data_IF_336532485660
#
_entry.id   IF_336532485660
#
_cell.length_a   1.000
_cell.length_b   1.000
_cell.length_c   1.000
_cell.angle_alpha   90.00
_cell.angle_beta   90.00
_cell.angle_gamma   90.00
#
_symmetry.space_group_name_H-M   'P 1'
#
loop_
_entity.id
_entity.type
_entity.pdbx_description
1 polymer ?
#
# COMPACT_ATOMS: atom_id res chain seq x y z
N UNK A 1 -4.80 56.23 62.99
CA UNK A 1 -4.99 55.76 64.06
C UNK A 1 -5.82 54.63 64.10
N UNK A 2 -5.00 53.42 64.86
CA UNK A 2 -5.57 52.36 65.55
C UNK A 2 -5.57 50.81 64.32
N UNK A 3 -4.76 50.20 64.67
CA UNK A 3 -4.31 49.88 65.86
C UNK A 3 -3.15 48.29 65.67
N UNK A 4 -2.05 48.37 66.59
CA UNK A 4 -1.48 47.32 66.81
C UNK A 4 -1.75 46.15 66.97
N UNK A 5 -1.16 45.23 66.44
CA UNK A 5 -0.71 43.58 67.34
C UNK A 5 0.64 43.38 67.74
N UNK A 6 1.53 43.47 68.77
CA UNK A 6 2.69 42.73 68.91
C UNK A 6 2.55 41.22 68.71
N UNK A 7 3.75 41.14 68.32
CA UNK A 7 4.73 39.69 68.98
C UNK A 7 6.38 40.08 68.46
N UNK A 8 6.98 40.72 69.36
CA UNK A 8 8.25 40.10 69.18
C UNK A 8 9.22 38.72 69.22
N UNK A 9 10.40 38.64 68.82
CA UNK A 9 11.19 38.03 68.81
C UNK A 9 12.28 37.45 67.89
N UNK A 10 13.21 37.94 67.69
CA UNK A 10 14.61 37.58 67.33
C UNK A 10 15.69 36.76 68.45
N UNK A 11 16.60 36.16 67.74
CA UNK A 11 17.33 35.86 66.63
C UNK A 11 17.37 34.61 66.58
N UNK A 12 18.38 33.92 65.04
CA UNK A 12 19.14 33.02 65.40
C UNK A 12 18.58 31.80 64.47
N UNK A 13 19.20 31.34 63.11
CA UNK A 13 20.14 30.70 62.88
C UNK A 13 20.63 30.93 61.40
N UNK A 14 22.36 31.05 61.21
CA UNK A 14 23.05 31.39 60.64
C UNK A 14 23.02 30.23 59.90
N UNK A 15 22.45 29.64 59.01
CA UNK A 15 22.85 28.37 57.91
C UNK A 15 23.38 28.88 56.83
N UNK A 16 24.79 29.19 56.82
CA UNK A 16 25.46 28.39 56.20
C UNK A 16 25.26 28.73 54.19
N UNK A 17 25.23 29.41 53.21
CA UNK A 17 25.59 29.30 52.06
C UNK A 17 26.75 28.85 51.75
N UNK A 18 27.06 28.09 51.02
CA UNK A 18 28.32 27.21 50.70
C UNK A 18 28.90 27.82 49.87
N UNK A 19 29.94 28.85 50.09
CA UNK A 19 31.20 29.41 49.59
C UNK A 19 31.48 28.71 48.55
N UNK A 20 31.03 29.48 47.30
CA UNK A 20 31.85 29.29 45.91
C UNK A 20 33.15 28.79 46.92
N UNK A 21 33.56 27.58 46.75
CA UNK A 21 35.16 27.32 46.14
C UNK A 21 35.33 26.94 44.70
N UNK A 22 35.76 28.43 44.49
CA UNK A 22 36.53 28.70 43.08
C UNK A 22 38.42 28.20 42.92
N UNK A 23 38.41 26.66 43.48
CA UNK A 23 39.45 26.21 43.15
C UNK A 23 39.78 26.39 41.86
N UNK A 24 41.00 27.27 41.27
CA UNK A 24 41.40 27.55 40.35
C UNK A 24 41.40 25.86 39.89
N UNK A 25 40.72 25.46 38.60
CA UNK A 25 40.86 24.45 38.13
C UNK A 25 42.41 24.02 37.07
N UNK A 26 43.44 23.27 37.82
CA UNK A 26 44.52 23.63 37.02
C UNK A 26 44.47 23.40 35.05
N UNK A 27 45.00 24.15 34.64
CA UNK A 27 44.65 24.63 33.23
C UNK A 27 44.54 23.20 32.78
N UNK A 28 45.83 22.50 32.46
CA UNK A 28 45.67 20.93 32.24
C UNK A 28 44.04 20.37 32.45
N UNK A 29 43.95 19.83 33.81
CA UNK A 29 42.40 19.40 33.47
C UNK A 29 41.07 20.24 32.97
N UNK A 30 41.27 21.88 32.83
CA UNK A 30 40.22 22.60 32.30
C UNK A 30 40.78 21.99 30.65
N UNK A 31 41.58 22.14 30.00
CA UNK A 31 41.82 21.81 28.80
C UNK A 31 41.24 20.26 28.42
N UNK A 32 41.59 18.99 29.06
CA UNK A 32 41.23 17.72 29.39
C UNK A 32 39.30 17.86 29.28
N UNK A 33 38.80 18.45 30.45
CA UNK A 33 37.15 18.47 30.01
C UNK A 33 37.13 19.08 29.58
N UNK A 34 37.59 20.21 28.54
CA UNK A 34 36.84 20.65 27.44
C UNK A 34 37.19 19.61 26.31
N UNK A 35 38.18 19.41 25.77
CA UNK A 35 38.70 17.97 25.19
C UNK A 35 37.78 16.86 25.12
N UNK A 36 36.86 16.28 26.37
CA UNK A 36 35.94 15.42 26.32
C UNK A 36 34.71 15.59 26.22
N UNK A 37 34.75 17.07 26.16
CA UNK A 37 33.06 18.05 25.79
C UNK A 37 33.07 17.81 24.51
N UNK A 38 34.25 18.20 23.75
CA UNK A 38 34.15 18.60 22.25
C UNK A 38 34.19 16.83 21.77
N UNK A 39 34.77 15.97 22.42
CA UNK A 39 34.50 14.56 21.87
C UNK A 39 33.17 13.94 21.77
N UNK A 40 32.28 14.63 23.18
CA UNK A 40 30.94 13.92 23.37
C UNK A 40 30.20 14.64 22.50
N UNK A 41 30.46 16.13 21.78
CA UNK A 41 29.59 16.93 20.93
C UNK A 41 29.77 16.37 19.71
N UNK A 42 31.05 15.76 19.45
CA UNK A 42 31.24 15.14 17.78
C UNK A 42 30.38 13.96 17.53
N UNK A 43 30.63 13.13 18.66
CA UNK A 43 29.82 11.67 18.86
C UNK A 43 28.83 12.50 18.60
N UNK A 44 28.00 12.87 19.41
CA UNK A 44 26.53 13.57 19.48
C UNK A 44 26.18 14.23 17.74
N UNK A 45 26.81 15.05 17.21
CA UNK A 45 26.71 15.28 16.30
C UNK A 45 26.57 14.63 14.79
N UNK A 46 27.76 13.40 14.82
CA UNK A 46 28.46 12.29 14.02
C UNK A 46 26.55 11.63 13.70
N UNK A 47 26.10 10.80 15.15
CA UNK A 47 25.05 10.29 15.19
C UNK A 47 23.76 10.78 14.47
N UNK A 48 23.50 12.46 15.09
CA UNK A 48 22.60 12.85 14.58
C UNK A 48 22.39 13.33 13.12
N UNK A 49 23.92 13.59 12.30
CA UNK A 49 23.70 13.32 11.14
C UNK A 49 23.45 12.23 10.42
N UNK A 50 23.99 11.00 11.03
CA UNK A 50 23.63 9.77 10.37
C UNK A 50 21.92 9.47 10.67
N UNK A 51 21.50 9.98 11.55
CA UNK A 51 19.74 9.71 11.69
C UNK A 51 19.35 10.46 10.99
N UNK A 52 19.97 11.87 10.52
CA UNK A 52 19.14 12.37 9.44
C UNK A 52 19.56 11.94 7.95
N UNK A 53 20.40 11.60 7.91
CA UNK A 53 20.84 10.76 6.61
C UNK A 53 19.65 9.94 6.14
N UNK A 54 19.61 8.99 7.33
CA UNK A 54 18.65 7.47 7.50
C UNK A 54 17.15 8.33 6.84
N UNK A 55 16.72 9.43 8.12
CA UNK A 55 15.77 9.46 7.74
C UNK A 55 15.11 10.66 6.15
N UNK A 56 16.00 11.10 5.94
CA UNK A 56 15.73 11.99 4.69
C UNK A 56 15.75 10.95 3.75
N UNK A 57 16.21 9.69 3.83
CA UNK A 57 16.25 8.47 2.92
C UNK A 57 14.59 7.85 2.89
N UNK A 58 14.38 7.51 4.21
CA UNK A 58 12.85 6.88 4.37
C UNK A 58 12.20 8.02 4.04
N UNK A 59 11.94 9.16 4.52
CA UNK A 59 10.96 10.46 4.17
C UNK A 59 10.92 10.28 2.35
N UNK A 60 11.76 10.39 1.84
CA UNK A 60 11.67 10.19 0.44
C UNK A 60 11.12 9.33 -0.34
N UNK A 61 11.16 8.06 0.19
CA UNK A 61 10.70 7.06 -0.28
C UNK A 61 9.05 6.99 -0.29
N UNK A 62 8.73 7.39 1.19
CA UNK A 62 7.85 7.55 1.98
C UNK A 62 6.79 8.39 0.63
N UNK A 63 7.48 9.33 0.11
CA UNK A 63 6.79 10.50 -0.35
C UNK A 63 6.40 10.14 -2.31
N UNK A 64 7.64 9.37 -2.71
CA UNK A 64 7.45 8.58 -3.68
C UNK A 64 6.33 7.59 -3.64
N UNK A 65 6.36 6.88 -2.70
CA UNK A 65 5.36 5.88 -2.57
C UNK A 65 3.69 6.47 -2.41
N UNK A 66 4.05 7.98 -1.39
CA UNK A 66 2.44 8.53 -1.36
C UNK A 66 1.82 9.06 -2.66
N UNK A 67 3.05 9.46 -3.68
CA UNK A 67 2.91 10.18 -4.65
C UNK A 67 2.02 9.04 -5.62
N UNK A 68 2.89 7.58 -5.94
CA UNK A 68 2.49 6.38 -6.60
C UNK A 68 1.16 6.10 -6.27
N UNK A 69 0.99 5.69 -5.29
CA UNK A 69 -0.45 5.48 -4.80
C UNK A 69 -1.31 6.19 -4.33
N UNK A 70 -1.16 7.30 -4.01
CA UNK A 70 -2.52 8.56 -3.43
C UNK A 70 -3.77 8.20 -4.45
N UNK A 71 -3.73 8.00 -5.70
CA UNK A 71 -5.19 7.55 -6.44
C UNK A 71 -5.61 5.87 -5.97
N UNK A 72 -5.35 5.57 -5.44
CA UNK A 72 -4.93 3.74 -5.51
C UNK A 72 -6.89 4.07 -5.04
N UNK A 73 -7.17 4.54 -4.02
CA UNK A 73 -8.80 4.46 -4.10
C UNK A 73 -9.73 4.61 -5.24
N UNK A 74 -9.31 5.89 -5.73
CA UNK A 74 -10.03 6.28 -6.83
C UNK A 74 -9.82 5.53 -8.39
N UNK A 75 -8.67 5.03 -7.88
CA UNK A 75 -8.29 3.77 -9.23
C UNK A 75 -9.10 2.73 -8.62
N UNK A 76 -9.38 1.96 -7.72
CA UNK A 76 -10.64 1.04 -7.25
C UNK A 76 -11.94 1.18 -7.67
N UNK A 77 -12.59 2.26 -7.51
CA UNK A 77 -14.02 2.74 -8.06
C UNK A 77 -14.00 2.50 -9.64
N UNK A 78 -13.01 2.84 -10.26
CA UNK A 78 -12.87 3.07 -11.62
C UNK A 78 -12.57 2.21 -12.66
N UNK A 79 -11.74 0.95 -11.29
CA UNK A 79 -11.29 -0.13 -12.24
C UNK A 79 -13.07 -0.88 -12.26
N UNK A 80 -13.69 -0.66 -11.23
CA UNK A 80 -14.64 -1.27 -10.64
C UNK A 80 -16.39 -0.65 -11.79
N UNK A 81 -16.01 0.19 -12.16
CA UNK A 81 -16.74 1.03 -13.32
C UNK A 81 -16.37 0.14 -14.55
N UNK A 82 -15.28 0.07 -14.94
CA UNK A 82 -14.52 -0.58 -16.51
C UNK A 82 -15.15 -2.05 -16.33
N UNK A 83 -15.23 -2.70 -15.06
CA UNK A 83 -15.66 -4.32 -15.47
C UNK A 83 -17.41 -3.83 -15.02
N UNK A 84 -17.63 -3.12 -14.65
CA UNK A 84 -19.26 -3.21 -14.71
C UNK A 84 -19.74 -3.25 -16.39
N UNK A 85 -18.80 -1.97 -17.10
CA UNK A 85 -19.10 -1.51 -18.13
C UNK A 85 -18.81 -2.88 -19.15
N UNK A 86 -17.79 -3.76 -18.66
CA UNK A 86 -17.92 -5.11 -19.68
C UNK A 86 -18.44 -6.12 -19.64
N UNK A 87 -19.25 -6.31 -18.57
CA UNK A 87 -20.17 -7.09 -17.71
C UNK A 87 -21.51 -6.56 -18.58
N UNK A 88 -22.18 -5.12 -18.65
CA UNK A 88 -23.15 -4.46 -19.67
C UNK A 88 -22.66 -5.04 -20.87
N UNK A 89 -21.68 -4.57 -21.70
CA UNK A 89 -21.77 -5.27 -22.74
C UNK A 89 -21.90 -6.93 -22.72
N UNK A 90 -21.31 -7.68 -21.84
CA UNK A 90 -21.83 -9.19 -21.92
C UNK A 90 -23.07 -9.78 -21.70
N UNK A 91 -24.00 -8.89 -21.21
CA UNK A 91 -25.05 -8.99 -20.95
C UNK A 91 -25.61 -8.89 -22.46
N UNK A 92 -25.58 -8.41 -23.21
CA UNK A 92 -25.93 -8.18 -24.86
C UNK A 92 -26.36 -9.92 -24.53
N UNK A 93 -27.27 -10.25 -26.04
CA UNK A 93 -27.26 -11.52 -26.57
C UNK A 93 -26.31 -11.45 -27.28
N UNK A 94 -25.55 -13.32 -27.41
CA UNK A 94 -24.45 -13.37 -27.88
C UNK A 94 -25.11 -13.10 -29.52
N UNK A 95 -23.66 -12.60 -30.39
CA UNK A 95 -23.57 -12.71 -31.19
C UNK A 95 -24.56 -13.26 -32.37
N UNK A 96 -25.21 -13.52 -33.46
CA UNK A 96 -26.42 -14.23 -33.94
C UNK A 96 -26.07 -13.72 -35.38
N UNK A 97 -26.43 -14.84 -36.49
CA UNK A 97 -26.11 -14.68 -37.67
C UNK A 97 -27.81 -13.86 -38.27
N UNK A 98 -27.91 -12.81 -38.77
CA UNK A 98 -29.47 -12.21 -39.15
C UNK A 98 -29.56 -10.81 -37.84
N UNK A 99 -28.73 -10.67 -36.88
CA UNK A 99 -29.28 -10.70 -36.19
C UNK A 99 -29.28 -8.80 -36.21
N UNK A 100 -30.00 -7.21 -36.10
CA UNK A 100 -30.51 -6.39 -36.47
C UNK A 100 -29.27 -5.38 -36.10
N UNK A 101 -28.89 -4.90 -37.21
CA UNK A 101 -27.96 -4.18 -37.41
C UNK A 101 -27.70 -2.95 -36.40
N UNK A 102 -28.26 -2.46 -35.86
CA UNK A 102 -28.76 -1.95 -34.39
C UNK A 102 -27.69 -2.16 -33.45
N UNK A 103 -28.26 -3.83 -33.31
CA UNK A 103 -28.21 -4.64 -31.71
C UNK A 103 -26.29 -4.69 -31.94
N UNK A 104 -25.56 -4.45 -33.13
CA UNK A 104 -24.34 -5.03 -33.82
C UNK A 104 -23.51 -3.75 -33.74
N UNK A 105 -23.63 -2.84 -34.26
CA UNK A 105 -23.57 -1.02 -34.27
C UNK A 105 -23.03 -0.96 -32.71
N UNK A 106 -24.42 -1.04 -31.95
CA UNK A 106 -24.39 -0.66 -30.58
C UNK A 106 -23.44 -1.74 -29.47
N UNK A 107 -23.08 -3.07 -29.67
CA UNK A 107 -22.31 -3.27 -29.78
C UNK A 107 -20.86 -3.39 -29.71
N UNK A 108 -20.08 -3.16 -31.05
CA UNK A 108 -18.77 -2.98 -31.56
C UNK A 108 -18.61 -1.34 -31.45
N UNK A 109 -19.64 -0.28 -31.20
CA UNK A 109 -19.32 1.09 -30.28
C UNK A 109 -18.87 0.59 -28.94
N UNK A 110 -19.86 0.48 -28.35
CA UNK A 110 -19.45 0.29 -26.70
C UNK A 110 -18.15 -0.85 -26.13
N UNK A 111 -17.87 -1.78 -27.12
CA UNK A 111 -16.61 -2.78 -27.06
C UNK A 111 -15.40 -1.69 -27.42
N UNK A 112 -15.64 -0.66 -28.33
CA UNK A 112 -14.71 0.53 -28.64
C UNK A 112 -14.54 1.05 -27.66
N UNK A 113 -15.17 1.66 -27.25
CA UNK A 113 -15.48 2.61 -25.80
C UNK A 113 -14.51 1.95 -24.80
N UNK A 114 -14.77 0.85 -24.10
CA UNK A 114 -14.39 0.00 -23.56
C UNK A 114 -12.82 -0.66 -23.85
N UNK A 115 -12.56 -0.87 -24.84
CA UNK A 115 -11.11 -0.92 -25.51
C UNK A 115 -10.24 0.31 -25.36
N UNK A 116 -10.84 1.74 -25.54
CA UNK A 116 -10.05 3.07 -25.77
C UNK A 116 -9.87 3.31 -23.95
N UNK A 117 -10.96 2.93 -23.23
CA UNK A 117 -11.13 2.91 -21.79
C UNK A 117 -10.25 2.36 -20.83
N UNK A 118 -9.59 1.17 -21.49
CA UNK A 118 -8.76 0.18 -20.77
C UNK A 118 -7.66 0.87 -21.18
N UNK A 119 -7.22 1.18 -22.01
CA UNK A 119 -5.90 1.78 -22.88
C UNK A 119 -5.49 2.70 -22.05
N UNK A 120 -6.22 3.68 -21.85
CA UNK A 120 -6.50 5.20 -21.04
C UNK A 120 -5.75 4.60 -19.76
N UNK A 121 -6.30 3.58 -18.78
CA UNK A 121 -6.15 2.91 -17.94
C UNK A 121 -4.70 2.60 -17.42
N UNK A 122 -4.44 1.84 -18.52
CA UNK A 122 -2.93 1.11 -18.98
C UNK A 122 -1.88 2.53 -18.96
N UNK A 123 -2.03 3.29 -19.44
CA UNK A 123 -1.25 4.66 -19.66
C UNK A 123 -0.91 5.38 -18.60
N UNK A 124 -2.02 5.52 -17.47
CA UNK A 124 -1.67 5.93 -16.09
C UNK A 124 -1.29 4.61 -15.02
N UNK A 125 -0.62 3.46 -15.73
CA UNK A 125 -0.03 2.66 -14.64
C UNK A 125 -0.84 1.62 -13.96
N UNK A 126 -2.24 1.49 -14.25
CA UNK A 126 -2.97 0.51 -14.20
C UNK A 126 -3.68 -0.08 -15.23
N UNK A 127 -3.03 -1.45 -14.82
CA UNK A 127 -2.91 -2.68 -15.81
C UNK A 127 -3.94 -3.66 -15.69
N UNK A 128 -4.53 -4.06 -16.40
CA UNK A 128 -5.08 -5.28 -16.66
C UNK A 128 -5.06 -6.85 -17.04
N UNK A 129 -4.62 -7.62 -16.26
CA UNK A 129 -4.21 -8.69 -16.22
C UNK A 129 -5.30 -10.25 -16.35
N UNK A 130 -5.57 -10.78 -17.86
CA UNK A 130 -6.11 -12.08 -17.65
C UNK A 130 -5.64 -13.13 -17.07
N UNK A 131 -6.11 -13.87 -16.26
CA UNK A 131 -5.64 -15.30 -15.12
C UNK A 131 -5.68 -16.50 -16.03
N UNK A 132 -6.52 -15.93 -17.15
CA UNK A 132 -7.01 -17.37 -17.52
C UNK A 132 -5.98 -18.25 -18.56
N UNK A 133 -6.07 -19.43 -17.85
CA UNK A 133 -4.71 -20.34 -18.53
C UNK A 133 -3.74 -20.83 -17.51
N UNK A 134 -3.23 -19.58 -16.72
CA UNK A 134 -2.72 -19.19 -15.67
C UNK A 134 -2.46 -20.24 -14.61
N UNK A 135 -1.31 -20.55 -13.57
CA UNK A 135 -1.86 -21.47 -12.49
C UNK A 135 -2.26 -19.75 -11.35
N UNK A 136 -3.20 -20.46 -10.48
CA UNK A 136 -3.93 -20.10 -9.67
C UNK A 136 -2.70 -19.71 -8.52
N UNK A 137 -2.70 -18.24 -8.31
CA UNK A 137 -1.85 -17.74 -7.31
C UNK A 137 -3.11 -16.80 -6.12
N UNK A 138 -3.37 -17.37 -4.87
CA UNK A 138 -3.88 -16.36 -3.79
C UNK A 138 -3.47 -14.80 -3.48
N UNK A 139 -2.42 -14.70 -4.17
CA UNK A 139 -2.18 -13.22 -3.57
C UNK A 139 -2.54 -12.34 -4.94
N UNK A 140 -2.92 -12.81 -6.14
CA UNK A 140 -3.35 -12.27 -7.48
C UNK A 140 -5.24 -12.71 -7.54
N UNK A 141 -5.62 -14.13 -7.09
CA UNK A 141 -6.16 -14.41 -7.58
C UNK A 141 -7.67 -14.64 -6.60
N UNK A 142 -9.32 -14.98 -6.91
CA UNK A 142 -9.67 -14.98 -5.75
C UNK A 142 -10.75 -16.18 -6.04
N UNK A 143 -10.80 -17.84 -5.82
CA UNK A 143 -11.48 -18.56 -6.21
C UNK A 143 -12.97 -18.44 -5.45
N UNK A 144 -13.14 -18.33 -6.64
CA UNK A 144 -15.20 -18.30 -6.82
C UNK A 144 -16.05 -19.91 -6.36
N UNK A 145 -15.37 -20.66 -7.47
CA UNK A 145 -15.59 -21.85 -7.57
C UNK A 145 -14.75 -23.00 -8.24
N UNK A 146 -14.46 -24.36 -8.04
CA UNK A 146 -13.86 -25.33 -8.81
C UNK A 146 -14.90 -26.40 -9.37
N UNK A 147 -14.05 -26.63 -10.49
CA UNK A 147 -14.75 -27.19 -11.59
C UNK A 147 -13.74 -28.32 -12.05
N UNK A 148 -14.62 -29.83 -11.89
CA UNK A 148 -13.60 -31.06 -12.04
C UNK A 148 -13.65 -31.08 -14.06
N UNK A 149 -12.20 -30.81 -13.93
CA UNK A 149 -12.15 -31.39 -15.65
C UNK A 149 -10.87 -32.24 -15.64
N UNK A 150 -10.63 -32.15 -17.24
CA UNK A 150 -9.71 -33.55 -17.39
C UNK A 150 -8.49 -32.91 -18.28
N UNK A 151 -9.51 -31.77 -18.91
CA UNK A 151 -8.69 -31.09 -20.28
C UNK A 151 -7.59 -29.75 -19.47
N UNK A 152 -7.41 -29.87 -17.88
CA UNK A 152 -6.49 -29.03 -17.48
C UNK A 152 -5.78 -29.56 -16.48
N UNK A 153 -4.48 -29.49 -15.67
CA UNK A 153 -4.10 -29.77 -14.46
C UNK A 153 -4.65 -29.11 -13.17
N UNK A 154 -4.58 -29.50 -12.41
CA UNK A 154 -5.42 -29.05 -10.82
C UNK A 154 -4.65 -27.96 -11.11
N UNK A 155 -5.55 -26.96 -9.55
CA UNK A 155 -5.00 -25.47 -10.01
C UNK A 155 -4.55 -24.36 -11.02
N UNK A 156 -5.15 -24.75 -12.10
CA UNK A 156 -5.05 -23.64 -13.36
C UNK A 156 -6.30 -22.97 -13.19
N UNK A 157 -6.04 -21.61 -13.69
CA UNK A 157 -7.24 -20.82 -14.12
C UNK A 157 -7.94 -21.41 -14.87
N UNK A 158 -9.28 -21.91 -14.93
CA UNK A 158 -10.62 -22.44 -16.28
C UNK A 158 -10.82 -21.03 -16.98
N UNK A 159 -11.64 -20.05 -15.79
CA UNK A 159 -12.28 -18.78 -16.28
C UNK A 159 -12.46 -18.37 -15.73
N UNK A 160 -11.99 -16.72 -15.89
CA UNK A 160 -11.77 -15.52 -15.45
C UNK A 160 -13.42 -14.64 -15.22
N UNK A 161 -14.11 -14.44 -14.03
CA UNK A 161 -14.95 -13.54 -14.09
C UNK A 161 -14.86 -12.21 -14.08
N UNK A 162 -13.80 -11.84 -13.22
CA UNK A 162 -13.02 -11.04 -13.44
C UNK A 162 -11.99 -10.87 -13.56
N UNK A 163 -11.09 -9.46 -14.30
CA UNK A 163 -9.69 -9.55 -14.25
C UNK A 163 -8.75 -9.27 -13.08
N UNK A 164 -7.21 -9.13 -13.41
CA UNK A 164 -6.50 -8.70 -12.33
C UNK A 164 -6.46 -7.41 -12.57
N UNK A 165 -6.23 -6.74 -11.50
CA UNK A 165 -6.04 -5.34 -11.64
C UNK A 165 -4.95 -4.92 -10.95
N UNK A 166 -3.97 -3.76 -11.25
CA UNK A 166 -2.89 -3.63 -10.60
C UNK A 166 -2.46 -2.01 -10.70
N UNK A 167 -2.10 -1.27 -9.69
CA UNK A 167 -1.03 0.19 -9.92
C UNK A 167 -0.16 -0.26 -9.44
N UNK A 168 0.79 0.51 -10.85
CA UNK A 168 2.37 0.76 -10.54
C UNK A 168 2.84 -0.66 -9.79
N UNK A 169 2.33 -1.48 -10.47
CA UNK A 169 2.97 -3.40 -9.61
C UNK A 169 2.14 -3.59 -8.47
N UNK A 170 0.97 -2.81 -7.58
CA UNK A 170 0.56 -3.29 -6.64
C UNK A 170 -0.76 -4.12 -7.05
N UNK A 171 -1.23 -4.89 -5.82
CA UNK A 171 -2.06 -5.50 -6.39
C UNK A 171 -3.77 -4.24 -6.30
N UNK A 172 -4.43 -3.42 -6.99
CA UNK A 172 -5.61 -2.74 -7.16
C UNK A 172 -7.05 -3.73 -6.39
N UNK A 173 -7.37 -4.96 -7.37
CA UNK A 173 -8.13 -6.15 -7.00
C UNK A 173 -8.05 -7.27 -7.56
N UNK A 174 -8.00 -8.03 -7.02
CA UNK A 174 -8.25 -9.77 -7.72
C UNK A 174 -8.84 -10.46 -8.47
N UNK A 175 -8.56 -11.05 -9.10
CA UNK A 175 -9.67 -11.52 -10.55
C UNK A 175 -10.20 -12.44 -9.47
N UNK A 176 -11.61 -12.48 -9.67
CA UNK A 176 -12.42 -13.65 -9.75
C UNK A 176 -12.45 -14.87 -10.35
N UNK A 177 -12.47 -16.16 -9.92
CA UNK A 177 -11.62 -16.90 -11.44
C UNK A 177 -12.22 -18.62 -10.56
N UNK A 178 -12.51 -19.45 -11.79
CA UNK A 178 -12.93 -20.43 -11.44
C UNK A 178 -11.63 -21.21 -11.56
N UNK A 179 -11.17 -22.68 -10.71
CA UNK A 179 -10.28 -23.14 -10.78
C UNK A 179 -10.79 -24.45 -11.21
N UNK A 180 -9.17 -25.54 -11.63
CA UNK A 180 -9.44 -27.08 -12.34
C UNK A 180 -9.32 -27.40 -11.16
N UNK A 181 -10.42 -28.52 -10.42
CA UNK A 181 -9.80 -29.54 -9.89
C UNK A 181 -10.09 -30.99 -10.30
N UNK A 182 -8.80 -31.48 -9.66
CA UNK A 182 -8.85 -32.87 -9.89
C UNK A 182 -10.27 -33.61 -10.12
N UNK A 183 -10.38 -34.39 -11.26
CA UNK A 183 -11.82 -35.14 -11.53
C UNK A 183 -12.10 -36.31 -10.44
N UNK A 184 -13.02 -36.10 -9.75
CA UNK A 184 -13.34 -37.40 -8.52
C UNK A 184 -13.52 -38.85 -9.55
N UNK A 185 -12.03 -39.34 -8.78
CA UNK A 185 -12.08 -40.79 -9.00
C UNK A 185 -13.88 -41.67 -9.55
N UNK A 186 -14.43 -41.29 -9.36
CA UNK A 186 -16.19 -41.85 -9.13
C UNK A 186 -17.05 -41.30 -9.66
N UNK A 187 -17.32 -40.15 -10.97
CA UNK A 187 -17.56 -39.80 -11.38
C UNK A 187 -17.21 -40.32 -13.10
N UNK A 188 -18.56 -40.68 -13.82
CA UNK A 188 -18.84 -40.96 -15.16
C UNK A 188 -18.26 -40.22 -16.00
N UNK A 189 -17.02 -40.91 -16.86
CA UNK A 189 -16.39 -40.03 -17.81
C UNK A 189 -17.15 -39.25 -18.91
N UNK A 190 -17.16 -38.19 -19.04
CA UNK A 190 -17.42 -37.48 -20.07
C UNK A 190 -17.55 -38.10 -21.62
N UNK A 191 -18.88 -38.51 -22.31
CA UNK A 191 -19.21 -39.16 -23.61
C UNK A 191 -18.57 -38.25 -24.33
N UNK A 192 -17.39 -38.54 -25.35
CA UNK A 192 -17.12 -38.03 -26.47
C UNK A 192 -17.89 -38.19 -27.45
N UNK A 193 -18.42 -36.94 -27.88
CA UNK A 193 -19.40 -37.01 -28.88
C UNK A 193 -18.42 -36.93 -30.16
#
# INVERSE_FOLDING_TARGET
>A
MIEDQDSNIAPDNVAEMPSSNSGSQDPASRIAALEAEVQELKDKWLRSEAELVNLRGRTKRQIEDGRAYAVQKFAKDVVEAAENLRRGIEALPPRAYGEPELLTKIRDGFEGIERSFVALLERNGILRIDPTGSNFNPDYHQAMAEQSTFNSPPGTVLQAWSQTWMLNGRLLRPAMVVVAKAPDPNSPLPETV
#
